data_IF_247233530796
#
_entry.id   IF_247233530796
#
_cell.length_a   1.000
_cell.length_b   1.000
_cell.length_c   1.000
_cell.angle_alpha   90.00
_cell.angle_beta   90.00
_cell.angle_gamma   90.00
#
_symmetry.space_group_name_H-M   'P 1'
#
loop_
_entity.id
_entity.type
_entity.pdbx_description
1 polymer ?
#
# COMPACT_ATOMS: atom_id res chain seq x y z
N UNK A 1 10.74 -28.79 -18.20
CA UNK A 1 10.12 -29.46 -19.26
C UNK A 1 8.89 -29.00 -18.37
N UNK A 2 7.90 -28.27 -19.18
CA UNK A 2 6.32 -28.08 -18.63
C UNK A 2 5.83 -29.24 -18.45
N UNK A 3 5.05 -29.33 -17.12
CA UNK A 3 4.02 -30.36 -16.70
C UNK A 3 3.37 -30.38 -16.55
N UNK A 4 2.09 -29.58 -16.71
CA UNK A 4 0.70 -29.27 -17.10
C UNK A 4 0.49 -27.64 -17.35
N UNK A 5 -0.93 -27.78 -17.65
CA UNK A 5 -0.84 -26.42 -18.47
C UNK A 5 -2.51 -25.94 -18.28
N UNK A 6 -2.78 -24.50 -17.94
CA UNK A 6 -4.01 -24.51 -17.72
C UNK A 6 -4.52 -23.40 -18.42
N UNK A 7 -4.75 -23.30 -19.76
CA UNK A 7 -5.39 -22.28 -21.26
C UNK A 7 -6.41 -21.42 -20.32
N UNK A 8 -5.85 -20.10 -20.72
CA UNK A 8 -7.28 -18.71 -20.18
C UNK A 8 -7.44 -18.32 -21.29
N UNK A 9 -8.47 -18.23 -21.97
CA UNK A 9 -9.01 -17.85 -23.25
C UNK A 9 -9.03 -16.50 -23.52
N UNK A 10 -7.68 -15.85 -23.87
CA UNK A 10 -7.67 -14.52 -24.41
C UNK A 10 -7.40 -14.28 -25.62
N UNK A 11 -7.41 -13.08 -26.17
CA UNK A 11 -7.11 -12.82 -27.85
C UNK A 11 -5.92 -11.83 -27.77
N UNK A 12 -4.66 -12.65 -27.51
CA UNK A 12 -3.11 -12.03 -27.09
C UNK A 12 -3.24 -11.99 -28.48
N UNK A 13 -3.10 -11.63 -29.69
CA UNK A 13 -2.61 -11.84 -31.30
C UNK A 13 -2.16 -10.78 -31.19
N UNK A 14 -2.65 -9.66 -31.02
CA UNK A 14 -2.20 -8.21 -31.15
C UNK A 14 -1.30 -7.38 -30.33
N UNK A 15 -0.61 -7.99 -29.06
CA UNK A 15 0.32 -7.62 -27.97
C UNK A 15 0.96 -8.60 -27.14
N UNK A 16 1.75 -9.23 -27.51
CA UNK A 16 2.90 -9.91 -26.80
C UNK A 16 3.42 -9.23 -25.59
N UNK A 17 3.01 -9.51 -24.57
CA UNK A 17 3.75 -8.78 -23.47
C UNK A 17 3.90 -9.57 -22.22
N UNK A 18 5.13 -8.95 -21.83
CA UNK A 18 4.89 -10.27 -20.42
C UNK A 18 3.49 -10.15 -19.47
N UNK A 19 2.91 -11.36 -19.05
CA UNK A 19 1.96 -11.20 -18.47
C UNK A 19 2.63 -11.48 -16.63
N UNK A 20 1.91 -11.35 -15.61
CA UNK A 20 2.19 -11.51 -14.14
C UNK A 20 1.38 -12.30 -13.32
N UNK A 21 1.65 -13.01 -12.35
CA UNK A 21 1.38 -14.06 -11.71
C UNK A 21 1.44 -13.75 -10.29
N UNK A 22 0.59 -13.58 -9.10
CA UNK A 22 0.21 -13.10 -8.11
C UNK A 22 0.19 -14.25 -7.53
N UNK A 23 0.56 -14.75 -5.66
CA UNK A 23 0.19 -15.30 -4.98
C UNK A 23 -0.79 -14.82 -4.42
N UNK A 24 -1.81 -15.10 -3.71
CA UNK A 24 -2.55 -14.31 -2.77
C UNK A 24 -2.59 -15.05 -1.25
N UNK A 25 -1.20 -16.06 -0.68
CA UNK A 25 -1.13 -16.51 0.35
C UNK A 25 -2.26 -17.41 0.70
N UNK A 26 -3.31 -17.70 0.23
CA UNK A 26 -4.42 -18.62 0.36
C UNK A 26 -4.50 -19.79 -0.38
N UNK A 27 -3.47 -19.87 -1.11
CA UNK A 27 -2.78 -20.97 -1.98
C UNK A 27 -3.97 -20.54 -3.76
N UNK A 28 -4.42 -19.37 -3.39
CA UNK A 28 -4.91 -19.02 -5.26
C UNK A 28 -3.86 -17.96 -5.25
N UNK A 29 -3.91 -17.37 -6.62
CA UNK A 29 -3.25 -15.94 -7.47
C UNK A 29 -4.16 -15.16 -8.42
N UNK A 30 -3.96 -14.51 -8.38
CA UNK A 30 -4.18 -13.37 -9.70
C UNK A 30 -3.18 -13.30 -10.61
N UNK A 31 -4.02 -13.54 -12.21
CA UNK A 31 -2.69 -13.53 -13.04
C UNK A 31 -3.65 -12.42 -14.38
N UNK A 32 -2.88 -11.50 -14.57
CA UNK A 32 -3.01 -10.44 -15.57
C UNK A 32 -2.41 -11.23 -16.94
N UNK A 33 -3.34 -11.84 -18.18
CA UNK A 33 -2.76 -11.63 -19.16
C UNK A 33 -2.82 -10.39 -20.08
N UNK A 34 -1.29 -9.98 -20.44
CA UNK A 34 -1.51 -8.51 -21.47
C UNK A 34 -2.22 -8.99 -23.01
N UNK A 35 -3.11 -7.86 -23.49
CA UNK A 35 -3.14 -7.73 -24.91
C UNK A 35 -4.21 -8.68 -25.27
N UNK A 36 -5.09 -8.88 -24.40
CA UNK A 36 -6.31 -9.86 -24.98
C UNK A 36 -7.32 -9.59 -24.04
N UNK A 37 -7.13 -9.17 -22.62
CA UNK A 37 -8.61 -8.94 -21.76
C UNK A 37 -8.35 -7.49 -20.88
N UNK A 38 -9.57 -7.32 -20.66
CA UNK A 38 -9.42 -6.20 -19.33
C UNK A 38 -9.70 -6.77 -18.04
N UNK A 39 -9.63 -8.31 -17.98
CA UNK A 39 -9.43 -8.95 -16.70
C UNK A 39 -8.59 -9.54 -16.23
N UNK A 40 -8.95 -9.66 -14.97
CA UNK A 40 -7.81 -9.55 -13.42
C UNK A 40 -8.28 -11.16 -13.28
N UNK A 41 -7.46 -12.43 -13.66
CA UNK A 41 -7.71 -13.53 -13.88
C UNK A 41 -7.70 -14.31 -11.79
N UNK A 42 -8.51 -15.10 -11.32
CA UNK A 42 -8.02 -15.83 -10.11
C UNK A 42 -8.17 -17.17 -10.40
N UNK A 43 -7.14 -17.52 -9.87
CA UNK A 43 -6.43 -18.94 -10.16
C UNK A 43 -6.50 -19.85 -9.07
N UNK A 44 -6.60 -20.81 -8.85
CA UNK A 44 -6.18 -21.73 -8.01
C UNK A 44 -4.72 -22.73 -8.03
N UNK A 45 -4.18 -22.63 -7.53
CA UNK A 45 -2.59 -23.14 -7.35
C UNK A 45 -2.57 -24.60 -7.51
N UNK A 46 -3.09 -25.32 -6.75
CA UNK A 46 -2.65 -26.46 -6.57
C UNK A 46 -3.51 -27.54 -7.45
N UNK A 47 -4.99 -27.01 -7.83
CA UNK A 47 -5.98 -27.75 -8.77
C UNK A 47 -5.45 -27.10 -10.20
N UNK A 48 -5.40 -26.03 -10.21
CA UNK A 48 -4.70 -25.40 -11.76
C UNK A 48 -6.18 -25.46 -12.35
N UNK A 49 -7.08 -24.25 -11.42
CA UNK A 49 -8.47 -24.33 -11.98
C UNK A 49 -8.82 -22.57 -12.30
N UNK A 50 -9.36 -22.28 -13.38
CA UNK A 50 -10.08 -21.18 -13.07
C UNK A 50 -11.23 -20.58 -11.86
N UNK A 51 -11.07 -19.79 -11.31
CA UNK A 51 -12.02 -19.65 -10.32
C UNK A 51 -12.59 -18.58 -10.51
N UNK A 52 -12.49 -17.30 -11.46
CA UNK A 52 -13.45 -16.39 -11.57
C UNK A 52 -11.96 -15.01 -11.98
N UNK A 53 -12.47 -14.37 -12.43
CA UNK A 53 -12.72 -13.00 -12.75
C UNK A 53 -12.77 -12.01 -12.27
N UNK A 54 -12.21 -10.71 -12.35
CA UNK A 54 -12.21 -9.14 -12.28
C UNK A 54 -11.96 -8.76 -13.73
N UNK A 55 -13.39 -7.72 -13.98
CA UNK A 55 -13.11 -7.00 -15.19
C UNK A 55 -12.83 -5.38 -14.92
N UNK A 56 -11.75 -5.46 -15.26
CA UNK A 56 -11.36 -3.56 -14.73
C UNK A 56 -12.47 -2.56 -15.91
N UNK A 57 -12.62 -1.67 -15.17
CA UNK A 57 -13.23 -0.98 -16.19
C UNK A 57 -11.91 -0.06 -16.86
N UNK A 58 -12.51 0.18 -18.35
CA UNK A 58 -11.80 0.24 -18.98
C UNK A 58 -11.67 -0.22 -20.40
N UNK A 59 -10.95 0.74 -21.26
CA UNK A 59 -11.71 -0.50 -22.41
C UNK A 59 -10.35 -0.76 -23.12
N UNK A 60 -9.15 -0.64 -22.63
CA UNK A 60 -7.83 -0.64 -23.08
C UNK A 60 -7.15 -2.32 -22.27
N UNK A 61 -6.76 -3.24 -22.97
CA UNK A 61 -6.09 -4.14 -22.56
C UNK A 61 -4.82 -4.27 -21.36
N UNK A 62 -4.05 -3.74 -20.79
CA UNK A 62 -2.81 -3.80 -20.53
C UNK A 62 -2.76 -3.56 -19.29
N UNK A 63 -3.27 -4.63 -18.43
CA UNK A 63 -2.66 -4.79 -17.09
C UNK A 63 -1.71 -5.28 -16.98
N UNK A 64 -0.60 -4.36 -16.59
CA UNK A 64 1.13 -4.15 -16.38
C UNK A 64 1.41 -5.56 -15.27
N UNK A 65 0.96 -4.97 -13.96
CA UNK A 65 1.21 -5.75 -12.99
C UNK A 65 -0.25 -5.82 -11.87
N UNK A 66 -0.29 -6.89 -11.04
CA UNK A 66 -1.16 -7.21 -9.97
C UNK A 66 -0.34 -6.99 -8.47
N UNK A 67 -0.82 -6.30 -7.76
CA UNK A 67 -0.22 -7.22 -6.23
C UNK A 67 -1.37 -7.10 -5.14
N UNK A 68 -0.98 -7.70 -4.23
CA UNK A 68 -2.20 -7.88 -2.81
C UNK A 68 -1.23 -6.38 -2.37
N UNK A 69 -2.18 -5.35 -2.31
CA UNK A 69 -2.38 -4.54 -1.23
C UNK A 69 -2.30 -4.88 0.51
N UNK A 70 -3.13 -5.90 0.60
CA UNK A 70 -3.46 -6.47 2.07
C UNK A 70 -4.13 -7.82 1.41
N UNK A 71 -4.58 -8.37 2.99
CA UNK A 71 -5.43 -9.39 2.77
C UNK A 71 -6.51 -9.33 2.20
N UNK A 72 -7.37 -9.04 1.76
CA UNK A 72 -8.31 -8.27 1.73
C UNK A 72 -8.70 -7.68 -0.05
N UNK A 73 -7.64 -7.05 -0.25
CA UNK A 73 -7.63 -6.49 -1.65
C UNK A 73 -6.59 -6.69 -2.12
N UNK A 74 -6.55 -6.26 -3.42
CA UNK A 74 -5.55 -6.40 -4.74
C UNK A 74 -5.34 -4.89 -5.30
N UNK A 75 -4.44 -4.37 -6.02
CA UNK A 75 -4.28 -3.13 -6.69
C UNK A 75 -3.74 -3.48 -7.72
N UNK A 76 -4.41 -3.08 -9.16
CA UNK A 76 -4.08 -3.96 -10.22
C UNK A 76 -3.57 -2.25 -11.29
N UNK A 77 -2.14 -2.46 -11.94
CA UNK A 77 -1.74 -1.35 -12.82
C UNK A 77 -2.49 -1.06 -13.77
N UNK A 78 -3.28 -0.54 -14.23
CA UNK A 78 -3.50 -0.15 -15.64
C UNK A 78 -2.45 0.82 -16.82
N UNK A 79 -2.06 0.67 -17.60
CA UNK A 79 -1.03 0.58 -18.16
C UNK A 79 -1.34 1.79 -18.77
N UNK A 80 -2.40 1.59 -19.89
CA UNK A 80 -2.58 2.88 -20.96
C UNK A 80 -3.28 3.88 -19.85
N UNK A 81 -4.69 3.60 -19.75
CA UNK A 81 -5.89 4.36 -18.38
C UNK A 81 -4.48 5.20 -17.52
N UNK A 82 -3.32 4.42 -17.26
CA UNK A 82 -2.90 5.62 -16.39
C UNK A 82 -3.24 5.72 -14.99
N UNK A 83 -3.99 4.73 -14.17
CA UNK A 83 -4.86 4.31 -13.58
C UNK A 83 -4.30 2.77 -12.48
N UNK A 84 -4.49 2.63 -11.19
CA UNK A 84 -4.21 1.50 -10.14
C UNK A 84 -5.65 1.80 -9.96
N UNK A 85 -6.27 0.09 -10.35
CA UNK A 85 -7.66 -0.22 -9.90
C UNK A 85 -7.05 -0.64 -8.49
N UNK A 86 -8.42 -0.71 -7.33
CA UNK A 86 -8.24 -1.34 -6.02
C UNK A 86 -9.17 -2.71 -5.99
N UNK A 87 -9.21 -4.00 -6.37
CA UNK A 87 -10.01 -4.56 -6.20
C UNK A 87 -10.63 -5.46 -4.87
N UNK A 88 -11.52 -5.25 -4.28
CA UNK A 88 -11.90 -6.37 -2.89
C UNK A 88 -12.56 -7.50 -3.04
N UNK A 89 -11.63 -8.43 -2.44
CA UNK A 89 -11.43 -9.68 -2.99
C UNK A 89 -13.09 -10.62 -2.22
N UNK A 90 -13.73 -9.97 -1.34
CA UNK A 90 -14.67 -10.26 -1.11
C UNK A 90 -15.91 -9.90 -1.47
N UNK A 91 -16.45 -8.66 -2.07
CA UNK A 91 -17.46 -8.30 -2.92
C UNK A 91 -17.01 -8.12 -4.40
N UNK A 92 -15.58 -9.02 -5.14
CA UNK A 92 -15.49 -8.22 -6.36
C UNK A 92 -15.22 -6.88 -6.74
N UNK A 93 -15.48 -5.55 -5.90
CA UNK A 93 -16.12 -4.24 -6.02
C UNK A 93 -14.77 -3.51 -6.53
N UNK A 94 -14.40 -2.44 -7.57
CA UNK A 94 -13.59 -1.90 -7.99
C UNK A 94 -13.41 -0.67 -8.16
N UNK A 95 -12.46 0.00 -7.48
CA UNK A 95 -12.36 0.79 -6.97
C UNK A 95 -11.30 2.24 -7.77
N UNK A 96 -11.16 3.31 -7.98
CA UNK A 96 -9.68 3.85 -8.22
C UNK A 96 -9.03 4.18 -6.90
N UNK A 97 -7.96 3.52 -6.96
CA UNK A 97 -6.77 3.54 -5.88
C UNK A 97 -6.16 5.00 -5.96
N UNK A 98 -5.40 5.45 -7.35
CA UNK A 98 -4.93 6.45 -8.01
C UNK A 98 -5.17 6.85 -9.52
N UNK A 99 -5.00 7.37 -10.04
CA UNK A 99 -5.06 8.15 -11.34
C UNK A 99 -3.94 9.05 -11.87
N UNK A 100 -3.94 9.71 -13.09
CA UNK A 100 -3.06 10.58 -13.34
C UNK A 100 -1.93 9.58 -13.52
N UNK A 101 -1.32 8.76 -13.49
CA UNK A 101 -0.21 7.87 -13.81
C UNK A 101 0.47 8.38 -15.47
N UNK A 102 1.45 8.19 -15.68
CA UNK A 102 2.70 8.12 -16.89
C UNK A 102 2.54 7.07 -17.18
N UNK A 103 2.33 5.98 -17.91
CA UNK A 103 2.33 4.84 -18.02
C UNK A 103 2.75 3.43 -17.00
N UNK A 104 2.00 3.17 -16.30
CA UNK A 104 2.59 2.30 -14.75
C UNK A 104 3.23 0.88 -15.07
N UNK A 105 4.15 0.42 -14.97
CA UNK A 105 4.89 -0.45 -15.81
C UNK A 105 5.10 -1.58 -14.70
N UNK A 106 5.28 -1.10 -13.13
CA UNK A 106 5.43 -1.95 -11.80
C UNK A 106 4.97 -1.14 -10.92
N UNK A 107 4.53 -2.33 -10.20
CA UNK A 107 4.00 -1.52 -8.88
C UNK A 107 4.77 -2.26 -7.55
N UNK A 108 5.50 -1.90 -6.38
CA UNK A 108 5.64 -2.44 -5.54
C UNK A 108 5.08 -1.89 -4.05
N UNK A 109 4.33 -2.66 -3.19
CA UNK A 109 3.83 -2.50 -1.94
C UNK A 109 5.27 -2.64 -0.51
N UNK A 110 5.91 -1.83 0.17
CA UNK A 110 6.65 -1.66 1.05
C UNK A 110 5.85 -1.04 2.36
N UNK A 111 5.96 -1.81 3.22
CA UNK A 111 5.87 -0.85 4.75
C UNK A 111 5.15 0.18 4.79
N UNK A 112 3.82 -0.18 4.21
CA UNK A 112 2.52 1.28 4.03
C UNK A 112 2.99 1.92 2.85
N UNK A 113 3.57 2.02 2.15
CA UNK A 113 3.92 2.59 0.55
C UNK A 113 3.54 2.04 -0.29
N UNK A 114 3.12 2.29 -1.53
CA UNK A 114 2.96 2.09 -2.80
C UNK A 114 3.88 2.45 -3.32
N UNK A 115 4.93 1.94 -4.34
CA UNK A 115 5.91 2.55 -5.19
C UNK A 115 5.17 2.44 -6.42
N UNK A 116 5.43 3.25 -7.80
CA UNK A 116 4.73 3.00 -8.78
C UNK A 116 6.01 3.34 -9.60
N UNK A 117 6.44 2.36 -10.54
CA UNK A 117 7.10 2.69 -11.48
C UNK A 117 6.61 3.56 -13.29
N UNK A 118 7.01 4.86 -13.45
CA UNK A 118 6.13 5.48 -14.19
C UNK A 118 6.97 5.61 -15.48
N UNK A 119 6.77 4.59 -16.76
CA UNK A 119 7.73 4.77 -17.26
C UNK A 119 7.83 6.02 -18.71
N UNK A 120 6.63 6.77 -18.99
CA UNK A 120 6.75 7.75 -19.54
C UNK A 120 7.54 8.98 -18.81
N UNK A 121 7.36 9.22 -17.60
CA UNK A 121 8.16 10.43 -16.90
C UNK A 121 9.14 9.94 -16.87
N UNK A 122 9.79 8.88 -16.70
CA UNK A 122 11.02 8.20 -15.93
C UNK A 122 11.66 8.19 -14.39
N UNK A 123 10.02 8.02 -13.88
CA UNK A 123 9.92 8.06 -11.94
C UNK A 123 9.60 7.24 -11.32
N UNK A 124 9.56 7.52 -9.86
CA UNK A 124 9.13 6.71 -9.51
C UNK A 124 7.44 7.16 -8.18
N UNK A 125 6.35 7.44 -8.59
CA UNK A 125 5.51 7.83 -7.91
C UNK A 125 5.40 6.94 -6.46
N UNK A 126 5.42 7.72 -5.70
CA UNK A 126 4.88 6.93 -4.33
C UNK A 126 3.82 6.91 -3.35
N UNK A 127 2.54 6.61 -3.08
CA UNK A 127 1.42 6.69 -2.79
C UNK A 127 1.21 6.07 -1.38
N UNK A 128 0.82 6.56 -0.08
CA UNK A 128 0.66 6.05 1.18
C UNK A 128 -0.52 5.50 1.22
N UNK A 129 0.02 4.21 1.67
CA UNK A 129 -1.82 2.98 1.40
C UNK A 129 -2.32 3.10 3.17
N UNK A 130 -3.74 3.34 2.78
CA UNK A 130 -4.77 3.88 3.65
C UNK A 130 -4.54 2.83 5.17
N UNK A 131 -4.04 3.29 6.23
CA UNK A 131 -3.59 2.41 7.27
C UNK A 131 -2.25 2.80 7.44
N UNK A 132 -1.38 3.86 7.22
CA UNK A 132 -0.25 3.97 8.07
C UNK A 132 -0.48 5.46 8.85
N UNK A 133 0.55 5.46 9.64
CA UNK A 133 0.82 6.73 10.30
C UNK A 133 2.22 7.57 9.57
N UNK A 134 2.37 8.82 10.34
CA UNK A 134 3.34 10.04 10.28
C UNK A 134 4.04 9.52 11.55
N UNK A 135 5.15 9.61 11.93
CA UNK A 135 5.76 9.15 13.15
C UNK A 135 6.03 11.13 13.70
N UNK A 136 5.56 11.59 14.85
CA UNK A 136 5.33 12.73 15.42
C UNK A 136 4.19 13.18 14.62
N UNK A 137 2.79 12.71 14.05
CA UNK A 137 1.75 13.17 13.47
C UNK A 137 0.72 12.79 14.87
N UNK A 138 0.81 13.05 16.04
CA UNK A 138 -0.42 12.37 17.28
C UNK A 138 -1.65 12.62 17.15
N UNK A 139 -2.22 13.51 16.55
CA UNK A 139 -3.08 14.25 16.41
C UNK A 139 -4.09 13.41 14.67
N UNK A 140 -3.16 12.92 14.30
CA UNK A 140 -3.41 12.21 12.94
C UNK A 140 -4.15 13.38 11.96
N UNK A 141 -3.50 14.30 12.16
CA UNK A 141 -4.14 15.27 10.59
C UNK A 141 -3.19 15.50 9.58
N UNK A 142 -2.09 14.39 9.42
CA UNK A 142 -1.12 14.90 8.19
C UNK A 142 -0.22 16.16 8.29
N UNK A 143 -0.05 16.56 9.42
CA UNK A 143 0.97 17.43 10.05
C UNK A 143 1.53 17.50 10.77
N UNK A 144 2.61 17.73 11.06
CA UNK A 144 3.43 17.60 12.67
C UNK A 144 3.82 18.92 12.86
N UNK A 145 3.14 19.66 13.92
CA UNK A 145 3.28 20.83 14.46
C UNK A 145 2.85 20.65 15.79
N UNK A 146 2.94 21.90 16.28
CA UNK A 146 2.88 22.34 18.37
C UNK A 146 1.73 21.25 18.85
N UNK A 147 0.83 21.68 17.89
CA UNK A 147 -0.49 20.54 18.98
C UNK A 147 0.02 18.61 19.14
N UNK A 148 0.79 17.95 18.39
CA UNK A 148 0.91 16.77 18.48
C UNK A 148 1.53 16.62 19.91
N UNK A 149 2.85 17.36 20.29
CA UNK A 149 3.22 17.01 21.52
C UNK A 149 2.34 17.66 22.61
N UNK A 150 1.63 18.27 22.31
CA UNK A 150 0.38 19.16 23.67
C UNK A 150 -0.43 17.35 23.43
N UNK A 151 -0.63 16.91 22.84
CA UNK A 151 -1.50 16.17 22.62
C UNK A 151 -0.51 14.53 23.55
N UNK A 152 0.75 14.57 22.75
CA UNK A 152 1.35 13.47 24.16
C UNK A 152 1.20 13.28 25.41
N UNK A 153 1.32 14.85 25.60
CA UNK A 153 1.52 15.35 27.26
C UNK A 153 0.51 15.08 27.53
N UNK A 154 -0.30 15.74 27.04
CA UNK A 154 -1.94 15.50 27.72
C UNK A 154 -2.50 13.57 27.89
N UNK A 155 -1.72 12.64 26.80
CA UNK A 155 -1.90 11.80 27.04
C UNK A 155 -1.37 10.96 27.92
N UNK A 156 0.12 11.26 28.44
CA UNK A 156 0.80 11.06 29.62
C UNK A 156 -0.08 11.40 31.33
N UNK A 157 -0.30 12.61 31.31
CA UNK A 157 -0.92 13.16 32.19
C UNK A 157 -1.95 13.25 32.67
N UNK A 158 -2.81 13.74 31.74
CA UNK A 158 -4.74 13.56 32.14
C UNK A 158 -5.36 12.29 31.63
N UNK A 159 -4.61 11.31 31.66
CA UNK A 159 -4.72 10.29 30.60
C UNK A 159 -5.90 10.69 29.03
N UNK A 160 -6.87 9.47 28.63
CA UNK A 160 -7.39 10.07 26.93
C UNK A 160 -6.63 8.62 26.37
N UNK A 161 -6.82 8.85 25.24
CA UNK A 161 -7.00 7.26 24.26
C UNK A 161 -5.91 8.19 23.12
N UNK A 162 -4.90 7.55 22.45
CA UNK A 162 -4.17 8.38 21.23
C UNK A 162 -4.93 6.79 19.80
N UNK A 163 -4.91 7.51 18.43
CA UNK A 163 -5.32 6.79 17.46
C UNK A 163 -4.05 5.86 17.05
N UNK A 164 -3.04 6.67 17.52
CA UNK A 164 -1.87 5.52 17.26
C UNK A 164 -0.43 5.90 18.65
N UNK A 165 -0.25 5.01 18.87
CA UNK A 165 1.07 5.28 19.84
C UNK A 165 2.66 5.27 19.08
N UNK A 166 2.29 4.49 17.96
CA UNK A 166 3.75 4.25 17.20
C UNK A 166 3.95 6.03 16.55
N UNK A 167 2.86 6.75 16.64
CA UNK A 167 2.71 8.26 16.26
C UNK A 167 3.49 9.03 17.11
N UNK A 168 2.96 8.76 18.28
CA UNK A 168 3.31 9.41 19.35
C UNK A 168 4.79 8.94 20.08
N UNK A 169 5.41 7.79 19.73
CA UNK A 169 6.71 7.44 20.56
C UNK A 169 7.66 7.79 19.34
N UNK A 170 8.23 8.76 19.28
CA UNK A 170 8.90 9.97 18.72
C UNK A 170 10.36 9.22 18.31
N UNK A 171 10.67 8.90 19.38
CA UNK A 171 12.31 8.96 19.88
C UNK A 171 12.49 7.12 19.21
N UNK A 172 11.56 6.47 18.58
CA UNK A 172 11.19 4.95 18.21
C UNK A 172 11.90 4.15 18.98
N UNK A 173 11.84 4.28 20.28
CA UNK A 173 12.43 3.59 21.42
C UNK A 173 11.45 2.26 22.15
N UNK A 174 9.86 2.67 21.41
CA UNK A 174 8.58 1.45 22.37
C UNK A 174 8.53 1.48 23.21
N UNK A 175 8.61 3.17 23.69
CA UNK A 175 7.81 3.44 24.82
C UNK A 175 7.70 4.87 25.00
N UNK A 176 6.24 4.98 25.52
CA UNK A 176 5.47 6.11 26.06
C UNK A 176 5.70 6.78 27.01
N UNK A 177 6.94 8.39 26.94
CA UNK A 177 7.50 8.98 27.87
C UNK A 177 7.63 10.39 27.65
N UNK A 178 8.05 11.26 28.82
CA UNK A 178 8.48 12.39 28.14
C UNK A 178 9.36 13.44 27.38
N UNK A 179 10.42 11.74 26.97
CA UNK A 179 11.38 11.94 26.23
C UNK A 179 10.63 12.38 24.64
N UNK A 180 10.12 11.45 24.13
CA UNK A 180 9.17 11.79 22.74
C UNK A 180 8.64 13.07 23.07
N UNK A 181 8.02 13.59 23.39
CA UNK A 181 7.24 15.10 23.58
C UNK A 181 8.32 16.05 23.59
N UNK A 182 9.43 15.92 24.12
CA UNK A 182 10.94 16.37 24.02
C UNK A 182 11.80 16.41 22.98
N UNK A 183 12.01 15.51 22.19
CA UNK A 183 12.60 15.19 20.69
C UNK A 183 11.81 15.66 19.83
N UNK A 184 10.03 15.44 19.75
CA UNK A 184 9.37 16.27 18.92
C UNK A 184 9.37 17.92 19.03
N UNK A 185 8.94 18.21 20.33
CA UNK A 185 9.42 19.96 20.50
C UNK A 185 10.91 20.23 19.88
N UNK A 186 12.17 19.48 20.00
CA UNK A 186 13.28 19.64 19.44
C UNK A 186 13.84 19.72 17.95
N UNK A 187 12.75 18.87 17.66
CA UNK A 187 12.63 18.74 15.92
C UNK A 187 11.95 19.79 15.34
N UNK A 188 10.37 20.34 15.88
CA UNK A 188 9.74 21.70 15.42
C UNK A 188 10.66 22.83 15.60
N UNK A 189 11.53 23.26 17.18
CA UNK A 189 11.68 24.84 17.15
C UNK A 189 13.24 24.53 17.26
N UNK A 190 14.16 23.68 17.37
CA UNK A 190 15.36 23.59 17.71
C UNK A 190 16.38 22.56 16.22
N UNK A 191 17.34 21.71 16.33
CA UNK A 191 18.41 20.97 15.35
C UNK A 191 17.80 19.84 16.10
N UNK A 192 16.90 19.45 16.72
CA UNK A 192 16.26 17.95 16.53
C UNK A 192 16.82 17.46 15.14
N UNK A 193 16.63 15.65 15.23
CA UNK A 193 16.88 14.79 14.38
C UNK A 193 15.13 14.74 13.65
N UNK A 194 15.59 14.78 12.52
CA UNK A 194 14.07 13.88 11.94
C UNK A 194 13.88 12.62 12.95
N UNK A 195 12.39 12.51 12.91
CA UNK A 195 12.13 10.75 13.32
C UNK A 195 12.27 9.96 12.38
N UNK A 196 12.04 9.01 12.93
CA UNK A 196 12.62 7.32 12.05
C UNK A 196 11.45 7.28 11.01
N UNK A 197 11.44 6.38 10.53
CA UNK A 197 10.34 6.08 9.75
C UNK A 197 8.87 5.37 10.39
N UNK A 198 8.09 6.22 9.91
CA UNK A 198 7.51 6.69 8.84
C UNK A 198 7.33 8.09 9.24
N UNK A 199 8.45 9.07 8.12
CA UNK A 199 8.52 10.31 8.25
C UNK A 199 9.20 10.60 6.77
N UNK A 200 8.55 11.51 5.92
CA UNK A 200 7.61 12.84 6.38
C UNK A 200 6.60 12.48 5.26
N UNK A 201 6.37 11.09 4.68
CA UNK A 201 5.05 10.49 4.75
C UNK A 201 4.53 9.01 5.52
N UNK A 202 3.16 8.95 5.14
CA UNK A 202 2.89 7.87 5.94
C UNK A 202 3.52 6.80 5.88
N UNK A 203 3.47 5.50 6.60
CA UNK A 203 3.92 3.99 6.42
C UNK A 203 3.75 3.49 7.77
N UNK A 204 3.68 1.73 7.92
CA UNK A 204 4.08 1.07 9.06
C UNK A 204 5.12 1.55 10.04
N UNK A 205 5.03 0.22 10.95
CA UNK A 205 6.09 0.98 11.88
C UNK A 205 7.11 -0.49 11.18
N UNK A 206 9.24 0.50 11.31
CA UNK A 206 9.78 -0.67 10.78
C UNK A 206 10.45 -0.99 12.52
N UNK A 207 10.09 -0.23 13.88
CA UNK A 207 11.09 -0.79 14.77
C UNK A 207 10.05 -1.05 15.64
N UNK A 208 10.53 -2.63 16.17
CA UNK A 208 9.23 -2.67 17.19
C UNK A 208 8.04 -3.48 17.01
N UNK A 209 7.42 -3.94 17.86
CA UNK A 209 6.26 -4.60 18.21
C UNK A 209 5.36 -3.90 19.63
N UNK A 210 6.20 -3.25 20.18
CA UNK A 210 5.92 -2.42 21.85
C UNK A 210 4.30 -1.88 21.74
N UNK A 211 4.29 -1.47 20.64
CA UNK A 211 3.33 -0.39 20.50
C UNK A 211 2.11 -0.67 19.53
N UNK A 212 1.01 0.03 19.27
CA UNK A 212 0.33 -0.19 17.94
C UNK A 212 0.12 1.07 17.60
N UNK A 213 -1.15 1.17 17.00
CA UNK A 213 -1.83 2.03 16.31
C UNK A 213 -2.88 1.62 15.79
N UNK A 214 -4.35 2.31 16.51
CA UNK A 214 -5.87 1.59 16.33
C UNK A 214 -6.08 1.40 14.60
N UNK A 215 -6.68 0.31 14.69
CA UNK A 215 -7.40 0.09 13.29
C UNK A 215 -6.22 0.14 11.65
N UNK A 216 -5.30 -1.12 12.42
CA UNK A 216 -4.72 -1.47 11.29
C UNK A 216 -3.69 -0.41 10.66
N UNK A 217 -2.91 0.86 11.70
CA UNK A 217 -1.94 1.49 11.31
C UNK A 217 -0.51 0.77 10.82
N UNK A 218 -0.34 -0.16 11.16
CA UNK A 218 0.92 -1.11 11.26
C UNK A 218 1.01 -2.28 10.18
N UNK A 219 1.61 -2.37 9.25
CA UNK A 219 1.18 -3.31 8.09
C UNK A 219 2.34 -4.00 8.27
#
# INVERSE_FOLDING_TARGET
MVTAELPIAVDTSDFPMPSDITPLGDGTAALTVIGGSNEVFHIDLETQTLLGNWALPGTDYLQSRVLPLNDSSLVVADFIDGVLHQIDLATGDIETFASGLQLPVDIHLRNGRLFVAEQALEQVSVFVVPGGFIRGDVNNDQMIDISDPIMSLGYLFLGGDLACQDAADFNDDESLDLSDAISLLEFLFSTGNSPAYPYPLGGGDLGGDGLDCEQGLDF
#
